data_IF_600015531112
#
_entry.id   IF_600015531112
#
_cell.length_a   1.000
_cell.length_b   1.000
_cell.length_c   1.000
_cell.angle_alpha   90.00
_cell.angle_beta   90.00
_cell.angle_gamma   90.00
#
_symmetry.space_group_name_H-M   'P 1'
#
loop_
_entity.id
_entity.type
_entity.pdbx_description
1 polymer ?
#
# COMPACT_ATOMS: atom_id res chain seq x y z
N UNK A 1 25.04 19.88 -10.69
CA UNK A 1 24.36 19.73 -10.41
C UNK A 1 23.73 18.11 -10.55
N UNK A 2 22.82 17.45 -9.68
CA UNK A 2 22.62 15.76 -9.49
C UNK A 2 21.98 15.54 -10.62
N UNK A 3 22.00 14.99 -11.92
CA UNK A 3 21.15 14.91 -12.84
C UNK A 3 20.04 14.16 -12.70
N UNK A 4 19.16 13.40 -11.49
CA UNK A 4 18.05 12.58 -10.88
C UNK A 4 18.83 11.17 -11.39
N UNK A 5 17.59 10.04 -11.29
CA UNK A 5 17.80 8.87 -11.08
C UNK A 5 18.94 8.44 -11.87
N UNK A 6 20.19 7.85 -12.28
CA UNK A 6 21.18 7.47 -13.58
C UNK A 6 20.60 5.54 -13.47
N UNK A 7 20.28 4.66 -14.75
CA UNK A 7 20.55 3.16 -14.75
C UNK A 7 21.35 2.45 -13.95
N UNK A 8 21.16 1.49 -13.19
CA UNK A 8 21.67 0.99 -12.92
C UNK A 8 21.97 -0.51 -13.11
N UNK A 9 22.70 -1.63 -13.09
CA UNK A 9 22.70 -3.19 -13.55
C UNK A 9 22.07 -3.69 -12.10
N UNK A 10 21.74 -4.98 -12.31
CA UNK A 10 21.30 -5.54 -10.82
C UNK A 10 22.65 -5.92 -10.25
N UNK A 11 23.69 -5.98 -10.92
CA UNK A 11 24.93 -6.76 -10.14
C UNK A 11 25.53 -5.16 -9.52
N UNK A 12 25.41 -3.99 -10.00
CA UNK A 12 25.47 -2.60 -9.42
C UNK A 12 24.74 -2.66 -8.36
N UNK A 13 23.70 -3.18 -8.09
CA UNK A 13 22.52 -2.69 -7.31
C UNK A 13 22.83 -3.82 -5.97
N UNK A 14 23.41 -4.74 -6.13
CA UNK A 14 23.51 -5.95 -5.60
C UNK A 14 24.49 -5.64 -4.68
N UNK A 15 25.91 -5.11 -5.26
CA UNK A 15 26.70 -4.51 -4.38
C UNK A 15 26.51 -3.38 -4.08
N UNK A 16 25.67 -2.56 -3.89
CA UNK A 16 24.97 -1.55 -3.01
C UNK A 16 24.71 -2.30 -1.72
N UNK A 17 23.92 -3.09 -1.83
CA UNK A 17 23.22 -3.84 -0.85
C UNK A 17 24.11 -4.39 -0.18
N UNK A 18 25.40 -4.96 -0.56
CA UNK A 18 26.62 -5.65 -0.38
C UNK A 18 27.14 -4.85 1.05
N UNK A 19 27.26 -3.44 0.22
CA UNK A 19 28.32 -2.08 0.98
C UNK A 19 27.32 -1.72 2.35
N UNK A 20 25.79 -1.64 1.75
CA UNK A 20 24.78 -1.12 2.72
C UNK A 20 24.66 -1.81 4.15
N UNK A 21 24.69 -3.31 3.79
CA UNK A 21 24.39 -4.45 4.59
C UNK A 21 25.60 -4.60 5.97
N UNK A 22 26.84 -4.52 4.56
CA UNK A 22 28.28 -4.41 5.73
C UNK A 22 28.54 -2.97 6.78
N UNK A 23 28.09 -1.98 6.27
CA UNK A 23 27.78 -0.81 7.04
C UNK A 23 26.70 -1.04 8.52
N UNK A 24 25.51 -1.75 8.06
CA UNK A 24 24.85 -1.89 9.32
C UNK A 24 25.34 -2.61 10.46
N UNK A 25 25.87 -3.94 10.04
CA UNK A 25 26.85 -5.07 10.51
C UNK A 25 27.46 -4.12 11.17
N UNK A 26 28.89 -2.98 10.64
CA UNK A 26 29.56 -2.78 11.51
C UNK A 26 28.96 -1.64 12.34
N UNK A 27 28.12 -1.51 12.46
CA UNK A 27 26.87 -0.67 13.39
C UNK A 27 26.27 -0.95 14.50
N UNK A 28 25.47 -2.08 14.30
CA UNK A 28 24.99 -2.56 15.00
C UNK A 28 25.50 -3.84 16.05
N UNK A 29 26.37 -4.57 15.07
CA UNK A 29 26.91 -5.38 15.63
C UNK A 29 25.98 -7.10 16.15
N UNK A 30 26.13 -6.84 18.10
CA UNK A 30 25.17 -8.45 18.36
C UNK A 30 23.90 -7.83 18.14
N UNK A 31 23.63 -6.13 17.70
CA UNK A 31 22.26 -5.87 18.10
C UNK A 31 21.34 -6.05 16.99
N UNK A 32 21.93 -6.26 16.16
CA UNK A 32 21.63 -7.05 14.29
C UNK A 32 20.89 -8.10 14.67
N UNK A 33 19.62 -8.70 14.24
CA UNK A 33 19.08 -9.62 14.53
C UNK A 33 18.81 -10.04 12.87
N UNK A 34 18.37 -8.97 12.47
CA UNK A 34 18.02 -9.86 10.48
C UNK A 34 18.32 -8.31 9.47
N UNK A 35 18.65 -8.64 8.28
CA UNK A 35 18.90 -7.56 7.28
C UNK A 35 17.92 -8.32 5.95
N UNK A 36 17.24 -7.95 5.34
CA UNK A 36 16.54 -8.03 4.13
C UNK A 36 16.10 -7.20 3.17
N UNK A 37 15.82 -7.43 1.99
CA UNK A 37 15.61 -6.45 0.80
C UNK A 37 13.95 -6.51 0.78
N UNK A 38 13.04 -5.78 0.32
CA UNK A 38 11.91 -6.19 0.33
C UNK A 38 11.47 -4.84 -1.00
N UNK A 39 10.08 -4.88 -1.33
CA UNK A 39 10.24 -3.95 -2.66
C UNK A 39 10.57 -4.45 -4.46
N UNK A 40 10.39 -4.14 -5.47
CA UNK A 40 10.87 -4.52 -6.63
C UNK A 40 11.95 -5.41 -6.52
N UNK A 41 13.39 -5.14 -5.88
CA UNK A 41 14.52 -5.98 -6.15
C UNK A 41 14.36 -7.13 -5.36
N UNK A 42 13.51 -7.14 -3.99
CA UNK A 42 13.55 -8.76 -3.67
C UNK A 42 12.55 -9.55 -5.07
N UNK A 43 11.69 -9.29 -5.56
CA UNK A 43 10.90 -9.95 -6.01
C UNK A 43 11.36 -9.98 -8.10
N UNK A 44 13.07 -9.29 -8.03
CA UNK A 44 13.47 -9.64 -9.58
C UNK A 44 12.86 -8.52 -10.22
N UNK A 45 12.09 -7.98 -10.04
CA UNK A 45 11.40 -7.24 -10.65
C UNK A 45 11.79 -5.86 -11.59
N UNK A 46 12.53 -5.65 -10.44
CA UNK A 46 13.25 -4.49 -10.57
C UNK A 46 14.36 -3.80 -11.75
N UNK A 47 13.51 -2.13 -12.30
CA UNK A 47 14.02 -1.83 -13.42
C UNK A 47 14.98 -0.94 -13.24
N UNK A 48 15.96 -0.53 -14.03
CA UNK A 48 16.90 0.49 -14.20
C UNK A 48 17.00 1.47 -13.36
N UNK A 49 16.10 2.35 -12.81
CA UNK A 49 15.94 3.14 -12.20
C UNK A 49 15.35 3.01 -10.71
N UNK A 50 15.33 1.71 -10.36
CA UNK A 50 14.33 0.62 -8.71
C UNK A 50 15.59 1.23 -8.09
N UNK A 51 14.84 1.98 -6.92
CA UNK A 51 15.48 2.14 -5.45
C UNK A 51 16.13 0.63 -5.02
N UNK A 52 16.25 0.95 -3.01
CA UNK A 52 16.82 -0.30 -2.82
C UNK A 52 15.76 -0.24 -1.52
N UNK A 53 15.15 -0.68 -0.88
CA UNK A 53 14.70 -0.93 0.14
C UNK A 53 15.04 -1.90 0.91
N UNK A 54 15.20 -1.37 2.49
CA UNK A 54 15.51 -2.54 3.24
C UNK A 54 15.39 -2.53 4.20
N UNK A 55 14.98 -3.45 4.97
CA UNK A 55 14.68 -3.97 6.55
C UNK A 55 16.09 -4.27 7.44
N UNK A 56 15.98 -3.49 8.35
CA UNK A 56 17.14 -3.42 9.55
C UNK A 56 16.65 -3.74 10.64
N UNK A 57 16.53 -5.21 11.60
CA UNK A 57 15.71 -5.68 12.28
C UNK A 57 16.60 -5.88 13.56
N UNK A 58 16.16 -4.88 14.82
CA UNK A 58 17.51 -5.30 15.64
C UNK A 58 16.59 -5.74 17.06
N UNK A 59 17.54 -5.74 17.88
CA UNK A 59 17.58 -6.36 19.38
C UNK A 59 17.04 -5.51 20.33
N UNK A 60 15.73 -4.92 21.39
CA UNK A 60 15.01 -4.46 22.01
C UNK A 60 14.13 -3.85 21.76
N UNK A 61 13.59 -2.80 22.20
CA UNK A 61 12.46 -2.81 21.91
C UNK A 61 11.95 -0.92 21.94
N UNK A 62 11.33 -0.77 21.13
CA UNK A 62 10.63 0.48 20.91
C UNK A 62 11.45 1.15 19.91
N UNK A 63 12.60 0.40 18.91
CA UNK A 63 13.52 1.26 17.78
C UNK A 63 12.60 1.63 16.69
N UNK A 64 12.04 2.51 16.04
CA UNK A 64 11.91 3.30 14.96
C UNK A 64 12.27 4.13 14.35
N UNK A 65 13.17 3.59 13.12
CA UNK A 65 13.99 4.89 12.47
C UNK A 65 14.23 4.39 11.35
N UNK A 66 13.99 5.98 10.39
CA UNK A 66 14.25 5.31 8.71
C UNK A 66 15.37 5.86 8.61
N UNK A 67 16.35 5.57 7.17
CA UNK A 67 17.45 6.12 6.92
C UNK A 67 17.17 6.07 5.00
N UNK A 68 16.50 7.53 4.58
CA UNK A 68 16.22 7.51 3.32
C UNK A 68 17.19 8.38 2.67
N UNK A 69 17.78 8.34 1.64
CA UNK A 69 18.72 9.15 0.95
C UNK A 69 19.19 8.57 -0.28
N UNK A 70 19.73 10.31 -1.06
CA UNK A 70 20.05 9.70 -2.72
C UNK A 70 21.33 10.07 -2.52
N UNK A 71 22.18 9.02 -3.62
CA UNK A 71 23.77 9.38 -3.88
C UNK A 71 24.11 9.81 -4.98
N UNK A 72 23.03 10.47 -5.57
CA UNK A 72 22.80 11.21 -7.17
C UNK A 72 22.16 10.28 -8.09
N UNK A 73 23.06 9.28 -8.51
CA UNK A 73 22.52 8.51 -9.59
C UNK A 73 21.18 7.45 -8.56
N UNK A 74 21.60 6.71 -7.88
CA UNK A 74 20.23 5.88 -7.32
C UNK A 74 20.20 6.38 -5.90
N UNK A 75 18.85 6.18 -5.05
CA UNK A 75 17.98 6.34 -4.09
C UNK A 75 18.24 4.66 -3.36
N UNK A 76 18.29 4.76 -2.27
CA UNK A 76 18.37 3.55 -0.88
C UNK A 76 17.78 3.97 0.05
N UNK A 77 16.68 3.04 0.87
CA UNK A 77 16.12 3.63 1.87
C UNK A 77 16.09 2.57 2.90
N UNK A 78 16.54 2.33 3.87
CA UNK A 78 16.75 1.65 5.03
C UNK A 78 15.52 2.22 6.64
N UNK A 79 14.74 1.00 6.42
CA UNK A 79 13.91 0.99 7.93
C UNK A 79 14.60 0.18 8.94
N UNK A 80 14.53 0.66 9.78
CA UNK A 80 15.41 0.53 11.29
C UNK A 80 14.36 0.44 12.44
N UNK A 81 14.43 -0.89 12.84
CA UNK A 81 13.02 -1.71 13.67
C UNK A 81 13.82 -2.66 14.74
N UNK A 82 13.01 -2.06 15.86
CA UNK A 82 13.08 -3.48 16.98
C UNK A 82 12.45 -4.96 16.49
N UNK A 83 12.31 -6.03 17.04
CA UNK A 83 11.24 -6.47 16.82
C UNK A 83 10.24 -6.49 17.18
N UNK A 84 9.67 -5.82 18.44
CA UNK A 84 8.61 -5.56 18.80
C UNK A 84 8.02 -4.73 17.99
N UNK A 85 8.66 -3.35 17.26
CA UNK A 85 8.28 -2.55 16.78
C UNK A 85 7.49 -2.96 15.10
N UNK A 86 8.33 -3.69 14.43
CA UNK A 86 7.95 -5.01 13.08
C UNK A 86 6.96 -5.31 13.28
N UNK A 87 7.07 -6.34 14.46
CA UNK A 87 5.66 -7.44 14.61
C UNK A 87 4.33 -6.74 14.15
N UNK A 88 4.21 -5.58 15.54
CA UNK A 88 3.14 -4.49 15.22
C UNK A 88 3.03 -3.70 13.97
N UNK A 89 3.56 -3.36 13.39
CA UNK A 89 3.67 -2.85 11.99
C UNK A 89 3.19 -4.23 10.85
N UNK A 90 3.62 -5.24 11.41
CA UNK A 90 3.14 -6.33 10.23
C UNK A 90 2.15 -7.18 10.62
N UNK A 91 1.71 -7.25 11.77
CA UNK A 91 0.09 -7.08 12.21
C UNK A 91 -0.83 -6.15 12.13
N UNK A 92 -0.67 -4.96 11.55
CA UNK A 92 -1.18 -3.92 11.68
C UNK A 92 -2.40 -4.24 9.87
N UNK A 93 -3.67 -3.75 10.28
CA UNK A 93 -4.63 -4.02 9.20
C UNK A 93 -5.70 -2.20 9.19
N UNK A 94 -5.17 -1.69 7.67
CA UNK A 94 -5.70 -0.44 7.57
C UNK A 94 -6.41 -0.39 6.47
N UNK A 95 -6.97 0.14 5.56
CA UNK A 95 -7.19 0.43 4.44
C UNK A 95 -6.51 0.47 3.36
N UNK A 96 -5.38 0.72 3.60
CA UNK A 96 -4.13 0.52 2.60
C UNK A 96 -3.23 -0.83 2.65
N UNK A 97 -3.69 -1.82 3.71
CA UNK A 97 -3.42 -2.78 3.98
C UNK A 97 -2.90 -4.21 2.51
N UNK A 98 -3.87 -3.82 1.66
CA UNK A 98 -3.80 -4.74 0.08
C UNK A 98 -2.19 -4.67 -0.44
N UNK A 99 -1.99 -3.38 0.46
CA UNK A 99 -0.89 -2.74 -0.96
C UNK A 99 0.61 -2.66 0.39
N UNK A 100 -0.07 -2.37 1.31
CA UNK A 100 1.35 -2.42 2.24
C UNK A 100 2.09 -2.60 3.32
N UNK A 101 1.35 -3.90 3.09
CA UNK A 101 2.11 -4.91 4.01
C UNK A 101 2.49 -6.49 2.86
N UNK A 102 2.77 -5.95 1.74
CA UNK A 102 3.58 -6.76 0.53
C UNK A 102 5.16 -6.33 1.20
N UNK A 103 5.57 -5.15 1.52
CA UNK A 103 6.64 -5.40 1.93
C UNK A 103 6.92 -6.16 3.15
N UNK A 104 5.90 -6.84 3.91
CA UNK A 104 6.88 -7.63 5.34
C UNK A 104 6.58 -9.57 4.69
N UNK A 105 5.80 -9.30 3.00
CA UNK A 105 5.65 -10.88 3.49
C UNK A 105 6.70 -11.11 2.15
N UNK A 106 7.05 -10.51 0.84
CA UNK A 106 7.74 -10.55 -0.06
C UNK A 106 9.21 -10.33 0.56
N UNK A 107 9.86 -10.53 1.58
CA UNK A 107 11.50 -10.12 1.49
C UNK A 107 12.63 -11.12 1.14
N UNK A 108 13.34 -10.53 0.64
CA UNK A 108 14.75 -11.48 0.27
C UNK A 108 15.68 -11.40 1.31
N UNK A 109 15.96 -12.13 2.29
CA UNK A 109 16.76 -12.07 3.25
C UNK A 109 18.25 -11.61 2.95
N UNK A 110 18.94 -10.90 3.53
CA UNK A 110 20.59 -10.73 3.48
C UNK A 110 21.50 -11.51 4.70
N UNK A 111 21.08 -11.68 5.62
CA UNK A 111 20.60 -12.04 6.81
C UNK A 111 19.62 -12.47 7.67
N UNK A 112 19.36 -13.51 8.15
CA UNK A 112 17.96 -13.85 8.90
C UNK A 112 18.72 -15.77 9.71
N UNK A 113 19.15 -15.10 10.79
CA UNK A 113 19.74 -16.53 11.31
C UNK A 113 18.50 -17.26 12.19
N UNK A 114 17.67 -16.58 12.48
CA UNK A 114 15.99 -16.59 13.04
C UNK A 114 14.91 -16.69 12.42
N UNK A 115 15.09 -17.06 11.21
CA UNK A 115 14.04 -17.03 10.14
C UNK A 115 12.72 -15.87 11.00
N UNK A 116 13.12 -14.78 11.25
CA UNK A 116 11.92 -13.46 11.40
C UNK A 116 11.49 -13.38 10.37
N UNK A 117 11.94 -13.32 8.66
CA UNK A 117 10.69 -12.59 8.16
C UNK A 117 10.06 -13.63 7.66
N UNK A 118 10.05 -15.06 7.68
CA UNK A 118 8.88 -15.85 7.35
C UNK A 118 7.66 -15.56 8.55
N UNK A 119 8.55 -15.43 9.77
CA UNK A 119 7.52 -15.02 11.54
C UNK A 119 6.25 -13.83 10.78
N UNK A 120 7.00 -12.52 9.91
CA UNK A 120 6.12 -11.64 9.11
C UNK A 120 5.25 -11.96 8.56
N UNK A 121 5.23 -12.94 7.32
CA UNK A 121 4.72 -13.24 6.40
C UNK A 121 3.68 -13.65 7.31
N UNK A 122 3.60 -14.61 8.69
CA UNK A 122 2.26 -15.18 9.84
C UNK A 122 1.60 -14.47 10.11
N UNK A 123 2.13 -13.11 10.85
CA UNK A 123 1.73 -11.79 11.44
C UNK A 123 0.88 -11.16 10.49
N UNK A 124 1.47 -10.80 9.45
CA UNK A 124 0.62 -9.76 8.26
C UNK A 124 -1.17 -10.44 8.07
N UNK A 125 -1.48 -12.08 8.04
CA UNK A 125 -2.71 -12.74 7.80
C UNK A 125 -3.05 -13.13 9.54
N UNK A 126 -2.54 -13.13 10.55
CA UNK A 126 -2.93 -13.68 12.09
C UNK A 126 -3.77 -12.54 12.35
N UNK A 127 -4.66 -11.54 12.29
CA UNK A 127 -6.18 -10.80 12.25
C UNK A 127 -7.06 -11.14 12.38
N UNK A 128 -8.06 -11.34 13.79
CA UNK A 128 -9.37 -11.90 13.19
C UNK A 128 -9.88 -11.18 12.34
N UNK A 129 -11.16 -11.48 12.09
CA UNK A 129 -12.24 -11.43 10.82
C UNK A 129 -12.85 -9.95 11.31
N UNK A 130 -12.87 -9.76 12.76
CA UNK A 130 -13.20 -8.66 13.11
C UNK A 130 -12.32 -6.74 12.68
N UNK A 131 -11.23 -7.31 12.85
CA UNK A 131 -10.27 -6.05 12.34
C UNK A 131 -10.17 -5.72 10.89
N UNK A 132 -10.12 -6.73 10.15
CA UNK A 132 -10.38 -6.28 8.75
C UNK A 132 -11.91 -6.13 8.82
N UNK A 133 -13.29 -6.24 9.40
CA UNK A 133 -14.27 -5.76 8.92
C UNK A 133 -14.21 -4.30 9.55
N UNK A 134 -13.78 -3.71 10.52
CA UNK A 134 -13.40 -2.59 11.22
C UNK A 134 -12.78 -1.48 10.02
N UNK A 135 -11.66 -1.72 9.10
CA UNK A 135 -10.83 -1.67 8.69
C UNK A 135 -11.55 -1.21 7.52
N UNK A 136 -12.74 -2.27 7.05
CA UNK A 136 -13.33 -2.05 5.82
C UNK A 136 -14.23 -1.40 5.59
N UNK A 137 -14.69 -0.84 6.88
CA UNK A 137 -15.96 0.14 7.35
C UNK A 137 -14.68 1.17 7.28
N UNK A 138 -13.96 1.44 7.94
CA UNK A 138 -13.56 3.11 7.99
C UNK A 138 -13.22 3.24 6.84
N UNK A 139 -12.45 2.29 5.81
CA UNK A 139 -12.25 2.80 4.21
C UNK A 139 -13.93 3.14 3.51
N UNK A 140 -14.83 2.16 4.40
CA UNK A 140 -16.01 2.97 2.91
C UNK A 140 -16.39 3.88 3.59
N UNK A 141 -16.73 4.40 5.17
CA UNK A 141 -17.17 5.25 5.37
C UNK A 141 -16.35 6.66 5.46
N UNK A 142 -15.10 6.57 5.77
CA UNK A 142 -14.10 7.45 6.10
C UNK A 142 -13.29 8.21 4.81
N UNK A 143 -13.35 7.04 3.75
CA UNK A 143 -13.18 7.46 2.49
C UNK A 143 -13.27 7.48 1.17
N UNK A 144 -14.09 6.16 0.99
CA UNK A 144 -14.60 6.36 -0.40
C UNK A 144 -16.22 7.33 0.06
N UNK A 145 -16.81 7.81 0.79
CA UNK A 145 -17.99 8.07 1.10
C UNK A 145 -17.84 9.27 0.81
N UNK A 146 -16.06 10.22 1.38
CA UNK A 146 -16.29 11.74 1.28
C UNK A 146 -15.73 11.69 0.28
N UNK A 147 -14.71 10.89 -0.87
CA UNK A 147 -14.52 11.46 -1.72
C UNK A 147 -15.44 11.76 -2.79
N UNK A 148 -17.08 10.91 -2.61
CA UNK A 148 -18.28 11.14 -3.27
C UNK A 148 -18.89 12.40 -3.12
N UNK A 149 -18.82 12.43 -1.83
CA UNK A 149 -19.17 14.13 -1.65
C UNK A 149 -18.28 14.96 -2.55
N UNK A 150 -16.71 14.70 -1.68
CA UNK A 150 -15.83 15.57 -2.90
C UNK A 150 -16.47 15.93 -4.53
N UNK A 151 -16.59 14.82 -4.76
CA UNK A 151 -17.19 14.72 -6.50
C UNK A 151 -18.21 15.24 -6.74
N UNK A 152 -19.60 15.25 -5.74
CA UNK A 152 -21.04 15.43 -6.02
C UNK A 152 -20.70 16.83 -6.14
N UNK A 153 -19.55 17.81 -4.72
CA UNK A 153 -19.73 19.28 -4.52
C UNK A 153 -18.77 19.67 -5.94
N UNK A 154 -18.32 19.26 -6.44
CA UNK A 154 -17.84 19.17 -7.97
C UNK A 154 -18.35 19.37 -8.88
N UNK A 155 -19.40 18.83 -8.89
CA UNK A 155 -20.23 18.60 -9.80
C UNK A 155 -21.19 19.92 -9.58
N UNK A 156 -22.13 20.26 -8.89
CA UNK A 156 -22.67 21.43 -8.01
C UNK A 156 -22.69 22.52 -8.21
N UNK A 157 -20.97 23.00 -7.74
CA UNK A 157 -20.08 23.76 -8.02
C UNK A 157 -19.62 24.29 -9.42
N UNK A 158 -19.98 23.24 -10.07
CA UNK A 158 -18.77 23.78 -11.64
C UNK A 158 -17.46 23.82 -11.40
N UNK A 159 -17.07 22.93 -10.39
CA UNK A 159 -15.36 23.11 -9.61
C UNK A 159 -14.61 21.74 -10.52
N UNK A 160 -14.64 21.95 -12.07
CA UNK A 160 -13.80 20.35 -12.47
C UNK A 160 -12.38 20.59 -12.21
N UNK A 161 -11.20 21.43 -11.62
CA UNK A 161 -10.06 21.05 -11.35
C UNK A 161 -9.63 19.88 -10.56
N UNK A 162 -10.37 19.80 -9.30
CA UNK A 162 -9.99 18.26 -8.71
C UNK A 162 -10.80 17.04 -8.99
N UNK A 163 -11.29 17.05 -10.26
CA UNK A 163 -11.77 16.31 -10.49
C UNK A 163 -11.32 14.72 -10.86
N UNK A 164 -10.16 14.71 -11.69
CA UNK A 164 -9.30 13.78 -11.84
C UNK A 164 -8.70 13.03 -10.91
N UNK A 165 -8.18 14.38 -10.22
CA UNK A 165 -7.47 13.75 -8.57
C UNK A 165 -8.56 12.86 -7.95
N UNK A 166 -9.56 13.66 -7.42
CA UNK A 166 -10.92 12.31 -6.75
C UNK A 166 -10.96 11.14 -7.17
N UNK A 167 -11.02 11.43 -8.94
CA UNK A 167 -11.73 9.84 -9.58
C UNK A 167 -10.83 9.31 -9.21
N UNK A 168 -9.04 9.35 -9.74
CA UNK A 168 -8.07 8.25 -9.18
C UNK A 168 -8.23 8.22 -8.04
N UNK A 169 -7.95 8.99 -7.16
CA UNK A 169 -8.24 8.18 -5.47
C UNK A 169 -9.30 7.46 -5.31
N UNK A 170 -10.48 7.76 -6.04
CA UNK A 170 -11.61 6.79 -5.26
C UNK A 170 -11.72 5.35 -5.97
N UNK A 171 -10.73 5.23 -7.22
CA UNK A 171 -10.39 4.27 -7.82
C UNK A 171 -9.33 3.13 -7.00
N UNK A 172 -8.42 3.92 -6.80
CA UNK A 172 -7.51 3.61 -5.57
C UNK A 172 -7.97 3.23 -4.38
N UNK A 173 -9.14 3.63 -3.43
CA UNK A 173 -10.05 2.88 -2.44
C UNK A 173 -10.78 2.13 -2.93
N UNK A 174 -11.10 2.03 -3.84
CA UNK A 174 -12.22 0.83 -4.85
C UNK A 174 -11.20 -0.24 -4.49
N UNK A 175 -10.02 -0.28 -5.14
CA UNK A 175 -8.90 -1.30 -5.18
C UNK A 175 -8.87 -1.69 -3.97
N UNK A 176 -7.94 -0.85 -3.22
CA UNK A 176 -7.54 -1.12 -1.80
C UNK A 176 -8.98 -1.79 -1.01
N UNK A 177 -10.42 -1.65 -1.44
CA UNK A 177 -11.58 -2.18 -0.69
C UNK A 177 -11.66 -3.44 -1.04
N UNK A 178 -11.32 -4.13 -2.28
CA UNK A 178 -11.19 -5.57 -2.85
C UNK A 178 -10.33 -6.33 -2.29
N UNK A 179 -9.55 -5.62 -2.45
CA UNK A 179 -7.95 -6.15 -1.78
C UNK A 179 -7.92 -6.69 -0.40
N UNK A 180 -8.46 -5.54 0.36
CA UNK A 180 -8.90 -5.80 1.89
C UNK A 180 -9.75 -7.12 2.07
N UNK A 181 -10.60 -7.23 1.38
CA UNK A 181 -12.00 -8.11 1.54
C UNK A 181 -11.60 -9.32 1.21
N UNK A 182 -10.51 -9.27 -0.28
CA UNK A 182 -10.21 -10.86 -0.70
C UNK A 182 -8.88 -11.37 0.14
N UNK A 183 -8.48 -10.37 0.77
CA UNK A 183 -7.04 -10.53 1.57
C UNK A 183 -6.30 -10.88 0.69
N UNK A 184 -6.00 -10.08 -0.48
CA UNK A 184 -5.29 -10.19 -1.51
C UNK A 184 -4.12 -9.07 -2.17
N UNK A 185 -2.95 -9.12 -1.51
CA UNK A 185 -1.96 -7.98 -1.84
C UNK A 185 -1.19 -8.10 -2.70
N UNK A 186 -1.81 -6.92 -3.35
CA UNK A 186 -1.11 -6.58 -5.06
C UNK A 186 -0.25 -6.69 -5.11
N UNK A 187 0.14 -6.73 -5.59
CA UNK A 187 1.90 -7.31 -6.38
C UNK A 187 2.47 -6.09 -6.28
N UNK A 188 1.87 -4.57 -6.76
CA UNK A 188 2.57 -3.41 -6.31
C UNK A 188 1.57 -2.08 -7.37
N UNK A 189 1.86 -1.23 -6.30
CA UNK A 189 0.65 0.25 -6.81
C UNK A 189 0.29 0.16 -8.58
N UNK A 190 2.02 0.31 -9.23
CA UNK A 190 1.44 0.15 -10.83
C UNK A 190 0.49 -1.01 -11.42
N UNK A 191 0.44 -2.49 -10.50
CA UNK A 191 -0.69 -3.61 -11.18
C UNK A 191 -1.83 -3.41 -10.52
N UNK A 192 -2.13 -2.68 -9.45
CA UNK A 192 -3.15 -2.92 -8.51
C UNK A 192 -4.64 -2.65 -9.59
N UNK A 193 -4.33 -1.98 -10.38
CA UNK A 193 -5.62 -1.86 -11.19
C UNK A 193 -6.23 -2.99 -12.04
N UNK A 194 -4.85 -3.65 -12.71
CA UNK A 194 -5.23 -4.93 -13.18
C UNK A 194 -5.30 -5.58 -12.80
N UNK A 195 -4.89 -5.84 -11.42
CA UNK A 195 -4.73 -7.17 -10.58
C UNK A 195 -6.32 -7.42 -9.84
N UNK A 196 -6.88 -5.98 -9.44
CA UNK A 196 -8.29 -6.13 -8.96
C UNK A 196 -9.04 -6.45 -10.31
N UNK A 197 -9.04 -5.91 -11.00
CA UNK A 197 -9.75 -6.32 -12.49
C UNK A 197 -9.81 -8.02 -12.44
N UNK A 198 -9.29 -8.50 -11.76
CA UNK A 198 -9.16 -10.74 -11.93
C UNK A 198 -9.73 -10.74 -10.67
N UNK A 199 -9.94 -10.37 -9.62
CA UNK A 199 -10.01 -10.52 -8.33
C UNK A 199 -11.85 -10.83 -8.42
N UNK A 200 -12.02 -11.77 -7.41
CA UNK A 200 -13.53 -12.26 -7.25
C UNK A 200 -14.54 -10.26 -6.48
N UNK A 201 -15.91 -10.74 -5.61
CA UNK A 201 -16.27 -9.87 -4.95
C UNK A 201 -15.91 -8.28 -5.42
N UNK A 202 -16.08 -7.91 -6.50
CA UNK A 202 -15.84 -6.38 -6.76
C UNK A 202 -17.28 -5.64 -6.47
N UNK A 203 -17.83 -4.16 -6.27
CA UNK A 203 -18.35 -3.71 -6.32
C UNK A 203 -18.83 -3.38 -7.90
N UNK A 204 -20.12 -3.48 -8.26
CA UNK A 204 -20.72 -2.59 -9.44
C UNK A 204 -19.85 -1.66 -9.59
N UNK A 205 -19.51 -1.39 -10.86
CA UNK A 205 -19.16 0.21 -11.42
C UNK A 205 -17.24 0.28 -11.22
N UNK A 206 -16.90 -0.55 -9.93
CA UNK A 206 -15.40 -0.52 -9.83
C UNK A 206 -14.73 -1.04 -11.43
N UNK A 207 -14.96 -1.96 -11.86
CA UNK A 207 -14.35 -2.09 -13.22
C UNK A 207 -14.38 -1.19 -14.72
N UNK A 208 -15.19 0.17 -14.58
CA UNK A 208 -15.30 0.91 -15.11
C UNK A 208 -14.67 2.10 -14.39
N UNK A 209 -14.75 2.20 -13.75
CA UNK A 209 -14.27 3.16 -12.98
C UNK A 209 -12.57 3.38 -12.79
N UNK A 210 -11.69 1.87 -12.99
CA UNK A 210 -10.56 1.33 -13.19
C UNK A 210 -10.20 1.60 -14.27
N UNK A 211 -10.74 1.49 -14.93
CA UNK A 211 -10.60 0.95 -16.66
C UNK A 211 -10.47 2.56 -17.41
N UNK A 212 -11.39 3.59 -16.63
CA UNK A 212 -11.11 4.99 -17.01
C UNK A 212 -9.74 5.88 -16.90
N UNK A 213 -9.37 4.99 -15.21
CA UNK A 213 -8.04 5.46 -15.02
C UNK A 213 -6.96 4.75 -15.38
N UNK A 214 -7.23 3.68 -16.07
CA UNK A 214 -5.70 3.18 -16.59
C UNK A 214 -6.02 3.71 -17.87
N UNK A 215 -7.33 4.68 -18.77
CA UNK A 215 -7.11 4.74 -19.92
C UNK A 215 -6.51 6.31 -20.18
N UNK A 216 -6.98 7.13 -18.94
CA UNK A 216 -6.10 7.98 -18.29
C UNK A 216 -7.36 9.08 -19.20
N UNK A 217 -8.77 8.84 -20.00
CA UNK A 217 -9.91 9.43 -20.07
C UNK A 217 -10.52 10.01 -18.58
N UNK A 218 -9.56 11.38 -18.22
CA UNK A 218 -10.01 11.78 -17.55
C UNK A 218 -10.37 13.46 -17.09
N UNK A 219 -10.87 14.09 -18.96
CA UNK A 219 -10.20 15.16 -19.15
C UNK A 219 -11.93 15.53 -19.02
N UNK A 220 -13.21 14.33 -19.09
CA UNK A 220 -14.51 15.06 -19.21
C UNK A 220 -14.92 14.56 -18.16
N UNK A 221 -15.48 15.88 -17.16
CA UNK A 221 -15.58 15.69 -16.20
C UNK A 221 -17.63 15.46 -15.91
N UNK A 222 -17.83 15.46 -17.39
CA UNK A 222 -19.61 15.10 -17.30
C UNK A 222 -19.42 13.70 -17.40
N UNK A 223 -18.58 12.67 -17.98
CA UNK A 223 -18.58 11.46 -18.40
C UNK A 223 -17.90 10.41 -17.31
N UNK A 224 -17.12 11.00 -16.11
CA UNK A 224 -16.73 11.10 -15.10
C UNK A 224 -17.57 11.09 -13.83
N UNK A 225 -18.65 12.01 -13.73
CA UNK A 225 -19.44 11.60 -12.34
C UNK A 225 -20.90 10.36 -12.53
N UNK A 226 -21.05 10.39 -13.59
CA UNK A 226 -22.01 8.84 -13.74
C UNK A 226 -21.32 7.64 -13.47
N UNK A 227 -19.96 7.12 -13.72
CA UNK A 227 -18.89 6.44 -13.15
C UNK A 227 -19.10 6.55 -11.67
N UNK A 228 -18.57 7.33 -11.27
CA UNK A 228 -18.30 7.51 -9.74
C UNK A 228 -19.66 7.49 -8.96
N UNK A 229 -20.80 7.75 -9.79
CA UNK A 229 -21.99 7.77 -8.71
C UNK A 229 -22.54 6.32 -8.98
N UNK A 230 -22.44 5.15 -10.35
CA UNK A 230 -22.46 3.78 -10.55
C UNK A 230 -21.44 2.86 -9.80
N UNK A 231 -20.59 3.30 -9.34
CA UNK A 231 -19.36 2.68 -8.53
C UNK A 231 -20.10 2.79 -6.95
N UNK A 232 -20.55 4.24 -6.59
CA UNK A 232 -20.72 4.36 -5.15
C UNK A 232 -22.16 3.68 -4.84
N UNK A 233 -23.18 3.51 -5.59
CA UNK A 233 -24.63 2.66 -5.45
C UNK A 233 -24.07 0.76 -5.55
N UNK A 234 -22.86 0.59 -6.32
CA UNK A 234 -22.23 -0.64 -6.23
C UNK A 234 -21.59 -0.92 -5.08
N UNK A 235 -20.71 0.25 -4.04
CA UNK A 235 -20.13 -0.06 -2.76
C UNK A 235 -21.54 0.12 -1.83
N UNK A 236 -22.62 0.71 -1.98
CA UNK A 236 -23.35 0.06 -1.01
C UNK A 236 -24.33 -0.96 -0.67
N UNK A 237 -24.74 -1.33 -2.23
CA UNK A 237 -25.39 -2.98 -2.19
C UNK A 237 -24.42 -4.02 -1.50
N UNK A 238 -22.38 -3.56 -2.50
CA UNK A 238 -21.80 -4.67 -1.50
C UNK A 238 -21.23 -4.45 -0.21
N UNK A 239 -21.56 -3.57 0.42
CA UNK A 239 -21.38 -2.88 1.62
C UNK A 239 -22.62 -3.83 2.56
N UNK A 240 -23.83 -3.45 2.35
CA UNK A 240 -25.09 -4.21 2.73
C UNK A 240 -25.02 -5.77 2.91
N UNK A 241 -24.56 -6.91 1.55
CA UNK A 241 -23.90 -7.75 1.56
C UNK A 241 -22.99 -8.49 2.28
N UNK A 242 -21.95 -7.95 2.97
CA UNK A 242 -21.19 -7.78 3.49
C UNK A 242 -21.18 -7.43 5.08
N UNK A 243 -22.47 -7.09 5.21
CA UNK A 243 -22.59 -6.75 6.76
C UNK A 243 -22.56 -5.59 7.28
N UNK A 244 -22.08 -4.05 6.48
CA UNK A 244 -20.85 -3.25 6.90
C UNK A 244 -22.43 -2.41 6.46
N UNK A 245 -22.23 -1.30 8.15
CA UNK A 245 -23.33 -0.23 8.51
C UNK A 245 -22.81 1.37 8.23
N UNK A 246 -23.00 1.45 7.05
CA UNK A 246 -22.83 3.07 6.38
C UNK A 246 -23.41 3.97 7.48
N UNK A 247 -24.44 3.29 7.15
CA UNK A 247 -25.36 4.85 7.83
C UNK A 247 -25.67 3.93 9.84
N UNK A 248 -24.99 4.20 10.45
CA UNK A 248 -25.12 4.61 11.81
C UNK A 248 -24.70 5.76 12.71
N UNK A 249 -25.55 6.05 13.81
CA UNK A 249 -25.30 7.14 14.61
C UNK A 249 -24.90 6.81 15.70
N UNK A 250 -23.49 6.73 15.68
CA UNK A 250 -22.86 6.29 17.45
C UNK A 250 -23.21 7.34 18.24
N UNK A 251 -23.43 6.90 19.50
CA UNK A 251 -23.84 7.62 20.28
C UNK A 251 -22.39 7.99 20.80
N UNK A 252 -22.90 9.37 20.52
CA UNK A 252 -21.81 10.54 21.27
C UNK A 252 -22.22 10.89 22.47
N UNK A 253 -21.41 10.63 23.39
CA UNK A 253 -21.46 11.13 25.04
C UNK A 253 -21.16 12.54 25.23
N UNK A 254 -22.21 13.42 25.69
CA UNK A 254 -22.18 14.68 25.32
C UNK A 254 -22.10 14.56 26.74
#
# INVERSE_FOLDING_TARGET
MIGGPQPLTREQRRGLIDQISARLHAHYGAELLALGVYGSVAREEDGPFSDIEMHCILRGNGVETNYEWSAGPWKAEVDVYSWDVIQDMAARVEGDWALTQRAYTQVMPVYDPQDLFARLVELVFSQPEQVYRAALHDLVVGEIYELIGKLRNCRVTGMHAPVTWFTTELAVRGALLVGLAERHLFHSASRMFTEVLELPGKPNGLPELCQLVIAGDLSDSENIFPVCDAFWHGVEAWADKHGIQIAAHPTIPI
#
